data_IF_791880099006
#
_entry.id   IF_791880099006
#
_cell.length_a   1.000
_cell.length_b   1.000
_cell.length_c   1.000
_cell.angle_alpha   90.00
_cell.angle_beta   90.00
_cell.angle_gamma   90.00
#
_symmetry.space_group_name_H-M   'P 1'
#
loop_
_entity.id
_entity.type
_entity.pdbx_description
1 polymer ?
#
# COMPACT_ATOMS: atom_id res chain seq x y z
N UNK A 1 -10.60 17.57 4.09
CA UNK A 1 -9.48 17.05 3.12
C UNK A 1 -9.38 15.88 2.95
N UNK A 2 -9.78 15.76 1.51
CA UNK A 2 -9.62 13.99 0.85
C UNK A 2 -8.10 13.10 0.82
N UNK A 3 -7.47 12.88 2.00
CA UNK A 3 -6.82 11.73 1.93
C UNK A 3 -7.23 10.50 1.73
N UNK A 4 -7.88 9.93 0.66
CA UNK A 4 -8.10 8.90 1.16
C UNK A 4 -7.65 7.76 0.28
N UNK A 5 -7.14 6.89 0.67
CA UNK A 5 -7.18 5.37 0.25
C UNK A 5 -8.12 5.00 0.01
N UNK A 6 -9.79 5.05 0.70
CA UNK A 6 -10.60 5.11 0.52
C UNK A 6 -11.57 6.55 1.22
N UNK A 7 -13.07 6.69 0.46
CA UNK A 7 -13.40 8.23 1.30
C UNK A 7 -14.54 7.43 2.27
N UNK A 8 -14.12 6.19 2.84
CA UNK A 8 -14.93 5.30 4.15
C UNK A 8 -13.37 5.38 4.94
N UNK A 9 -13.75 5.27 6.12
CA UNK A 9 -13.27 4.32 7.07
C UNK A 9 -12.65 3.13 6.75
N UNK A 10 -11.30 2.96 7.09
CA UNK A 10 -10.81 1.62 7.39
C UNK A 10 -11.59 0.74 7.52
N UNK A 11 -11.67 -0.67 6.94
CA UNK A 11 -12.78 -1.76 6.91
C UNK A 11 -13.82 -1.54 7.50
N UNK A 12 -15.03 -0.64 6.58
CA UNK A 12 -16.20 -0.53 6.96
C UNK A 12 -17.09 -1.98 6.74
N UNK A 13 -16.13 -3.44 5.96
CA UNK A 13 -16.78 -4.52 5.83
C UNK A 13 -17.14 -4.32 4.37
N UNK A 14 -16.70 -3.73 3.79
CA UNK A 14 -16.89 -3.22 2.17
C UNK A 14 -15.79 -3.45 1.55
N UNK A 15 -16.14 -3.93 0.40
CA UNK A 15 -15.02 -4.29 -1.00
C UNK A 15 -14.77 -3.10 -1.58
N UNK A 16 -13.97 -2.57 -2.28
CA UNK A 16 -13.33 -1.40 -2.90
C UNK A 16 -14.35 -1.15 -3.87
N UNK A 17 -15.45 -0.42 -4.21
CA UNK A 17 -16.42 -0.39 -5.36
C UNK A 17 -15.47 0.28 -6.46
N UNK A 18 -15.86 0.37 -7.85
CA UNK A 18 -15.67 1.04 -8.79
C UNK A 18 -15.33 2.52 -8.97
N UNK A 19 -16.41 3.15 -8.09
CA UNK A 19 -16.69 4.36 -8.07
C UNK A 19 -15.74 4.66 -6.85
N UNK A 20 -14.91 3.92 -6.30
CA UNK A 20 -13.72 4.47 -5.00
C UNK A 20 -13.28 4.96 -5.52
N UNK A 21 -12.60 6.10 -4.90
CA UNK A 21 -10.79 6.51 -5.37
C UNK A 21 -9.98 5.59 -4.01
N UNK A 22 -8.68 5.56 -5.12
CA UNK A 22 -7.80 4.85 -4.36
C UNK A 22 -6.58 5.24 -4.91
N UNK A 23 -5.73 4.57 -3.57
CA UNK A 23 -4.34 5.19 -4.03
C UNK A 23 -3.69 3.84 -5.37
N UNK A 24 -3.11 4.38 -6.21
CA UNK A 24 -2.42 4.17 -7.23
C UNK A 24 -1.90 2.80 -6.82
N UNK A 25 -1.32 2.78 -5.74
CA UNK A 25 -0.40 1.45 -5.08
C UNK A 25 -1.08 0.71 -4.73
N UNK A 26 -2.53 0.61 -4.39
CA UNK A 26 -3.02 -0.62 -4.34
C UNK A 26 -2.97 -1.49 -5.55
N UNK A 27 -3.04 -1.36 -6.68
CA UNK A 27 -3.12 -2.10 -7.86
C UNK A 27 -1.70 -2.16 -8.08
N UNK A 28 -0.66 -1.81 -7.38
CA UNK A 28 0.62 -1.68 -8.25
C UNK A 28 1.28 -3.13 -7.05
N UNK A 29 0.33 -3.15 -5.57
CA UNK A 29 0.76 -3.89 -4.59
C UNK A 29 -0.28 -5.55 -4.49
N UNK A 30 -1.50 -5.13 -4.88
CA UNK A 30 -2.50 -6.33 -4.37
C UNK A 30 -3.18 -6.51 -5.77
N UNK A 31 -3.63 -7.47 -6.26
CA UNK A 31 -4.34 -8.07 -7.11
C UNK A 31 -5.72 -8.37 -6.23
N UNK A 32 -6.86 -7.46 -7.31
CA UNK A 32 -8.25 -7.88 -7.04
C UNK A 32 -8.72 -8.02 -8.52
N UNK A 33 -10.03 -8.51 -8.40
CA UNK A 33 -11.48 -8.27 -9.36
C UNK A 33 -10.99 -7.41 -10.05
N UNK A 34 -11.51 -7.25 -11.22
CA UNK A 34 -11.51 -6.93 -12.70
C UNK A 34 -10.13 -5.92 -12.75
N UNK A 35 -9.34 -5.74 -11.85
CA UNK A 35 -8.09 -4.72 -12.33
C UNK A 35 -6.74 -5.53 -12.71
N UNK A 36 -6.12 -5.39 -14.15
CA UNK A 36 -5.31 -6.35 -14.59
C UNK A 36 -4.16 -6.91 -13.60
N UNK A 37 -4.01 -8.40 -13.59
CA UNK A 37 -2.44 -8.62 -13.05
C UNK A 37 -1.30 -8.81 -14.33
N UNK A 38 -0.84 -7.59 -13.71
CA UNK A 38 0.10 -7.28 -14.47
C UNK A 38 0.08 -7.41 -15.91
N UNK A 39 0.30 -8.42 -16.55
CA UNK A 39 -0.66 -8.86 -18.13
C UNK A 39 -1.15 -10.06 -18.93
N UNK A 40 -2.38 -10.04 -17.54
CA UNK A 40 -3.47 -11.26 -17.73
C UNK A 40 -4.25 -10.28 -17.04
N UNK A 41 -5.90 -10.30 -17.87
CA UNK A 41 -6.58 -9.97 -17.06
C UNK A 41 -7.21 -11.09 -16.17
N UNK A 42 -7.81 -10.52 -14.82
CA UNK A 42 -8.69 -11.15 -14.04
C UNK A 42 -9.80 -11.41 -14.01
N UNK A 43 -11.07 -11.62 -14.47
CA UNK A 43 -12.08 -11.38 -14.13
C UNK A 43 -12.80 -12.28 -13.44
N UNK A 44 -12.60 -13.48 -13.31
CA UNK A 44 -13.16 -14.50 -12.53
C UNK A 44 -12.12 -14.56 -11.17
N UNK A 45 -11.12 -13.34 -11.13
CA UNK A 45 -10.61 -14.07 -9.94
C UNK A 45 -10.61 -14.81 -8.83
N UNK A 46 -10.52 -15.66 -8.26
CA UNK A 46 -10.54 -16.49 -6.98
C UNK A 46 -8.99 -16.65 -6.75
N UNK A 47 -8.46 -16.51 -5.45
CA UNK A 47 -6.96 -16.50 -4.83
C UNK A 47 -7.34 -17.67 -4.30
N UNK A 48 -6.48 -18.72 -4.13
CA UNK A 48 -6.37 -19.86 -3.78
C UNK A 48 -6.55 -19.80 -1.74
N UNK A 49 -7.81 -20.60 -1.53
CA UNK A 49 -7.93 -20.54 -0.35
C UNK A 49 -8.84 -18.90 0.21
N UNK A 50 -9.90 -18.21 -0.70
CA UNK A 50 -10.18 -16.98 -0.79
C UNK A 50 -10.90 -17.24 1.04
N UNK A 51 -11.59 -18.12 0.69
CA UNK A 51 -12.05 -18.35 2.30
C UNK A 51 -11.61 -18.19 3.32
N UNK A 52 -10.53 -18.44 3.66
CA UNK A 52 -9.24 -18.34 4.01
C UNK A 52 -8.76 -16.91 4.42
N UNK A 53 -8.18 -16.45 3.47
CA UNK A 53 -7.22 -15.60 2.83
C UNK A 53 -8.00 -14.05 2.61
N UNK A 54 -8.43 -14.23 2.17
CA UNK A 54 -9.68 -12.91 1.42
C UNK A 54 -9.57 -13.55 -0.01
N UNK A 55 -9.92 -12.05 -0.39
CA UNK A 55 -10.36 -11.55 -2.14
C UNK A 55 -9.44 -11.60 -2.68
N UNK A 56 -7.76 -10.97 -1.81
CA UNK A 56 -6.65 -10.43 -2.72
C UNK A 56 -5.67 -11.02 -2.37
N UNK A 57 -4.73 -10.99 -3.48
CA UNK A 57 -3.58 -11.54 -3.72
C UNK A 57 -2.30 -10.57 -3.70
N UNK A 58 -1.37 -10.70 -2.98
CA UNK A 58 -0.22 -9.70 -2.86
C UNK A 58 0.68 -9.98 -4.99
N UNK A 59 0.87 -8.70 -5.23
CA UNK A 59 1.17 -8.19 -6.32
C UNK A 59 3.24 -8.18 -6.39
N UNK A 60 3.69 -7.17 -5.06
CA UNK A 60 4.56 -7.16 -5.20
C UNK A 60 5.68 -8.50 -4.98
N UNK A 61 7.16 -8.16 -5.80
CA UNK A 61 8.09 -9.29 -5.95
C UNK A 61 7.32 -10.10 -6.84
N UNK A 62 6.42 -9.93 -7.33
CA UNK A 62 6.33 -11.02 -9.02
C UNK A 62 6.56 -10.54 -10.49
N UNK A 63 6.78 -10.90 -11.30
CA UNK A 63 6.97 -10.65 -12.12
C UNK A 63 5.73 -11.14 -13.30
N UNK A 64 5.54 -10.89 -14.90
CA UNK A 64 5.01 -11.13 -15.24
C UNK A 64 5.60 -12.34 -15.74
N UNK A 65 4.56 -13.04 -16.50
CA UNK A 65 4.57 -14.78 -16.73
C UNK A 65 5.33 -14.61 -17.99
N UNK A 66 5.46 -13.23 -19.21
CA UNK A 66 6.08 -12.90 -20.51
C UNK A 66 7.49 -12.39 -20.11
N UNK A 67 7.78 -12.31 -18.91
CA UNK A 67 9.46 -11.58 -18.49
C UNK A 67 10.34 -12.18 -18.92
N UNK A 68 11.41 -11.89 -19.38
CA UNK A 68 12.77 -12.59 -19.07
C UNK A 68 13.48 -12.71 -17.82
N UNK A 69 12.84 -12.27 -16.82
CA UNK A 69 13.13 -12.34 -15.85
C UNK A 69 12.49 -13.55 -14.88
N UNK A 70 11.59 -14.05 -15.26
CA UNK A 70 10.77 -15.35 -14.83
C UNK A 70 11.28 -16.76 -15.66
N UNK A 71 11.16 -17.29 -14.50
CA UNK A 71 11.47 -19.16 -15.12
C UNK A 71 10.06 -19.81 -15.14
N UNK A 72 10.10 -20.44 -15.84
CA UNK A 72 8.96 -21.07 -16.39
C UNK A 72 9.11 -22.72 -15.12
N UNK A 73 10.50 -23.25 -15.03
CA UNK A 73 11.06 -24.11 -14.62
C UNK A 73 10.51 -24.24 -13.03
N UNK A 74 10.14 -25.30 -12.74
CA UNK A 74 9.70 -25.55 -11.15
C UNK A 74 11.49 -25.26 -10.39
N UNK A 75 11.41 -24.42 -9.64
CA UNK A 75 10.29 -24.15 -8.77
C UNK A 75 9.79 -22.63 -9.42
N UNK A 76 10.16 -22.54 -9.87
CA UNK A 76 9.04 -21.08 -10.66
C UNK A 76 10.04 -19.69 -9.83
N UNK A 77 10.79 -19.43 -10.46
CA UNK A 77 11.56 -18.57 -9.97
C UNK A 77 11.61 -17.30 -10.74
N UNK A 78 12.33 -16.16 -10.08
CA UNK A 78 12.05 -14.93 -10.82
C UNK A 78 13.72 -14.56 -10.68
N UNK A 79 14.15 -13.53 -11.17
CA UNK A 79 15.80 -12.73 -11.03
C UNK A 79 15.76 -11.43 -10.74
N UNK A 80 14.28 -11.02 -9.77
CA UNK A 80 13.98 -9.60 -8.73
C UNK A 80 15.12 -9.92 -7.51
N UNK A 81 15.75 -8.93 -8.11
CA UNK A 81 16.96 -8.56 -6.54
C UNK A 81 15.67 -8.03 -5.09
N UNK A 82 16.32 -8.92 -3.97
CA UNK A 82 15.76 -8.88 -2.45
C UNK A 82 15.88 -7.26 -1.81
N UNK A 83 15.02 -6.32 -1.96
CA UNK A 83 15.62 -5.48 -1.39
C UNK A 83 15.41 -5.60 0.18
N UNK A 84 16.29 -5.16 1.13
CA UNK A 84 16.65 -5.40 2.56
C UNK A 84 16.43 -3.70 3.03
N UNK A 85 16.51 -2.53 2.55
CA UNK A 85 15.99 -1.28 2.86
C UNK A 85 16.06 -0.57 1.14
N UNK A 86 15.12 -0.10 1.41
CA UNK A 86 14.35 0.35 0.35
C UNK A 86 14.59 2.27 0.53
N UNK A 87 14.93 3.06 -0.65
CA UNK A 87 15.05 4.38 -0.19
C UNK A 87 13.82 5.35 0.28
N UNK A 88 12.65 5.01 0.06
CA UNK A 88 11.79 5.16 0.69
C UNK A 88 11.39 4.73 2.51
N UNK A 89 12.10 3.98 2.55
CA UNK A 89 11.93 3.57 3.97
C UNK A 89 12.82 4.29 4.64
N UNK A 90 14.06 4.72 4.16
CA UNK A 90 14.65 5.94 4.96
C UNK A 90 14.20 7.20 4.68
N UNK A 91 13.74 7.56 3.60
CA UNK A 91 12.57 9.16 3.35
C UNK A 91 11.96 8.37 5.09
N UNK A 92 11.27 7.84 5.45
CA UNK A 92 10.19 7.31 6.19
C UNK A 92 10.82 7.48 7.61
N UNK A 93 12.32 6.70 7.90
CA UNK A 93 12.76 6.91 9.26
C UNK A 93 13.08 8.32 9.33
N UNK A 94 13.59 9.21 8.42
CA UNK A 94 14.46 10.84 8.32
C UNK A 94 12.86 11.38 8.75
N UNK A 95 11.93 11.31 8.19
CA UNK A 95 10.37 12.06 9.06
C UNK A 95 10.32 11.50 10.18
N UNK A 96 10.46 10.14 10.63
CA UNK A 96 9.67 9.80 11.77
C UNK A 96 10.69 10.65 12.68
N UNK A 97 12.33 10.62 13.08
CA UNK A 97 13.01 10.86 13.64
C UNK A 97 12.84 12.41 13.71
N UNK A 98 13.06 13.50 12.58
CA UNK A 98 12.07 14.91 12.22
C UNK A 98 11.09 15.05 13.71
N UNK A 99 9.97 14.26 13.41
CA UNK A 99 8.75 14.43 13.77
C UNK A 99 8.63 14.00 15.64
N UNK A 100 9.67 12.91 15.88
CA UNK A 100 9.80 12.61 16.77
C UNK A 100 10.45 14.09 18.12
N UNK A 101 11.71 14.64 17.13
CA UNK A 101 12.26 15.71 17.76
C UNK A 101 11.54 17.24 17.53
N UNK A 102 10.38 17.01 17.11
CA UNK A 102 9.50 17.98 17.23
C UNK A 102 9.36 19.57 16.28
N UNK A 103 10.57 18.54 14.70
CA UNK A 103 10.11 19.96 13.54
C UNK A 103 9.09 18.71 12.59
N UNK A 104 7.80 19.05 12.61
CA UNK A 104 6.77 18.94 12.17
C UNK A 104 7.14 18.96 10.72
N UNK A 105 7.06 20.15 10.35
CA UNK A 105 7.71 20.35 9.13
C UNK A 105 8.38 19.59 7.94
N UNK A 106 9.66 18.93 8.51
CA UNK A 106 10.40 18.64 7.76
C UNK A 106 9.72 17.09 7.82
N UNK A 107 9.38 16.55 8.86
CA UNK A 107 8.02 15.29 9.35
C UNK A 107 7.56 15.41 7.26
N UNK A 108 6.28 16.25 7.44
CA UNK A 108 5.51 16.37 6.43
C UNK A 108 6.21 16.79 5.00
N UNK A 109 7.35 17.34 4.72
CA UNK A 109 8.03 17.32 3.47
C UNK A 109 8.57 16.08 3.25
N UNK A 110 9.67 15.01 3.84
CA UNK A 110 9.25 13.34 3.74
C UNK A 110 8.32 12.43 3.76
N UNK A 111 7.13 12.98 4.30
CA UNK A 111 5.78 12.00 4.07
C UNK A 111 5.35 12.56 2.21
N UNK A 112 6.07 13.96 2.09
CA UNK A 112 5.19 14.11 0.94
C UNK A 112 6.21 14.12 0.07
N UNK A 113 7.18 13.93 -0.16
CA UNK A 113 8.12 13.04 -1.47
C UNK A 113 7.73 11.68 -1.10
N UNK A 114 7.19 11.19 -0.84
CA UNK A 114 6.70 9.77 -0.96
C UNK A 114 5.36 9.65 -1.56
N UNK A 115 4.42 10.78 -1.01
CA UNK A 115 2.96 10.80 -1.83
C UNK A 115 3.24 11.51 -2.95
N UNK A 116 3.97 12.34 -3.16
CA UNK A 116 4.05 12.84 -4.53
C UNK A 116 4.80 12.19 -5.61
N UNK A 117 5.76 11.41 -4.99
CA UNK A 117 5.94 9.72 -6.28
C UNK A 117 4.96 9.17 -6.47
N UNK A 118 4.10 8.88 -5.48
CA UNK A 118 2.91 7.99 -5.93
C UNK A 118 1.80 8.69 -6.79
N UNK A 119 1.18 9.95 -6.50
CA UNK A 119 0.49 10.24 -7.21
C UNK A 119 1.10 10.57 -9.16
N UNK A 120 2.48 11.03 -8.89
CA UNK A 120 3.41 10.75 -10.31
C UNK A 120 3.53 9.08 -10.85
N UNK A 121 3.03 8.66 -10.03
CA UNK A 121 3.30 6.96 -10.43
C UNK A 121 2.56 6.03 -11.95
N UNK A 122 2.87 5.80 -12.76
CA UNK A 122 1.73 5.78 -13.81
C UNK A 122 0.84 4.85 -13.27
N UNK A 123 -0.31 5.05 -13.56
CA UNK A 123 -1.66 4.42 -12.89
C UNK A 123 -1.59 3.26 -13.79
N UNK A 124 -1.99 2.03 -13.63
CA UNK A 124 -2.59 0.52 -13.99
C UNK A 124 -3.65 1.08 -14.82
N UNK A 125 -3.49 0.23 -16.21
CA UNK A 125 -4.69 0.75 -17.46
C UNK A 125 -5.27 -0.98 -17.51
N UNK A 126 -6.57 -0.36 -17.77
CA UNK A 126 -7.64 -1.57 -18.46
C UNK A 126 -6.54 -2.27 -19.59
N UNK A 127 -6.49 -3.67 -19.70
CA UNK A 127 -6.34 -4.49 -20.76
C UNK A 127 -5.81 -4.00 -22.13
N UNK A 128 -6.73 -3.34 -22.92
CA UNK A 128 -6.71 -2.23 -24.25
C UNK A 128 -6.15 -1.55 -23.84
N UNK A 129 -5.39 -0.60 -22.59
CA UNK A 129 -4.99 0.51 -22.33
C UNK A 129 -5.41 1.56 -22.50
N UNK A 130 -6.81 1.67 -22.80
CA UNK A 130 -7.43 2.74 -23.26
C UNK A 130 -7.59 3.42 -21.93
N UNK A 131 -7.76 3.09 -20.64
CA UNK A 131 -8.64 3.75 -19.66
C UNK A 131 -7.40 3.25 -18.42
N UNK A 132 -7.86 4.20 -17.50
CA UNK A 132 -7.20 3.92 -16.24
C UNK A 132 -8.47 2.49 -15.39
N UNK A 133 -7.66 2.08 -14.99
CA UNK A 133 -8.15 0.46 -14.51
C UNK A 133 -8.92 0.96 -13.30
N UNK A 134 -8.97 2.07 -12.02
CA UNK A 134 -9.85 2.50 -11.53
C UNK A 134 -9.35 4.03 -11.49
N UNK A 135 -10.35 4.40 -9.92
CA UNK A 135 -10.57 5.95 -9.80
C UNK A 135 -9.04 6.30 -9.46
N UNK A 136 -8.01 6.69 -9.49
CA UNK A 136 -7.01 6.74 -8.84
C UNK A 136 -6.72 8.38 -8.00
N UNK A 137 -6.90 8.45 -6.93
CA UNK A 137 -6.41 9.93 -6.17
C UNK A 137 -5.01 9.19 -5.57
N UNK A 138 -4.11 10.41 -5.30
CA UNK A 138 -3.23 10.05 -4.51
C UNK A 138 -3.37 11.95 -3.76
N UNK A 139 -3.50 12.47 -2.77
CA UNK A 139 -3.33 13.41 -2.13
C UNK A 139 -2.29 13.83 -1.07
N UNK A 140 -1.79 14.88 -1.10
CA UNK A 140 -0.70 15.34 -0.26
C UNK A 140 -0.74 16.68 0.85
N UNK A 141 -0.40 16.18 2.16
CA UNK A 141 -0.52 17.60 3.12
C UNK A 141 -0.43 18.32 2.58
N UNK A 142 -0.78 19.76 2.17
CA UNK A 142 -0.88 20.65 1.84
C UNK A 142 -0.47 21.57 3.00
N UNK A 143 -0.87 21.74 4.17
CA UNK A 143 -1.30 22.34 5.13
C UNK A 143 -0.32 22.08 6.33
N UNK A 144 0.25 22.41 7.16
CA UNK A 144 1.36 22.26 8.44
C UNK A 144 0.47 21.25 9.55
N UNK A 145 1.00 19.93 9.64
CA UNK A 145 0.47 19.39 10.57
C UNK A 145 0.54 20.29 12.29
N UNK A 146 -1.18 20.49 12.48
CA UNK A 146 -1.45 21.01 13.84
C UNK A 146 -0.75 20.45 15.19
N UNK A 147 -0.54 19.11 14.81
CA UNK A 147 0.10 18.20 16.58
C UNK A 147 1.07 17.33 15.88
N UNK A 148 1.65 17.36 16.84
CA UNK A 148 3.03 15.41 17.08
C UNK A 148 1.92 14.66 16.87
N UNK A 149 1.10 14.36 17.18
CA UNK A 149 0.19 13.02 17.15
C UNK A 149 -0.77 13.32 15.16
N UNK A 150 -1.41 14.19 15.37
CA UNK A 150 -1.47 14.35 13.75
C UNK A 150 -0.22 13.93 12.68
N UNK A 151 1.03 14.26 13.00
CA UNK A 151 2.31 14.25 12.00
C UNK A 151 2.61 12.45 12.12
N UNK A 152 2.20 12.09 13.47
CA UNK A 152 2.30 10.73 13.98
C UNK A 152 1.57 9.71 13.10
N UNK A 153 0.50 9.66 12.91
CA UNK A 153 -0.96 9.14 12.45
C UNK A 153 -0.15 9.12 10.63
N UNK A 154 -0.38 10.30 10.39
CA UNK A 154 0.04 10.59 8.71
C UNK A 154 1.40 9.76 8.24
N UNK A 155 2.25 9.99 9.24
CA UNK A 155 3.69 8.99 9.04
C UNK A 155 3.15 7.69 9.19
N UNK A 156 2.41 6.74 10.15
CA UNK A 156 2.20 5.66 10.62
C UNK A 156 1.17 5.05 9.32
N UNK A 157 0.65 5.82 8.88
CA UNK A 157 -0.27 6.01 7.14
C UNK A 157 0.23 5.64 6.29
N UNK A 158 1.29 6.47 5.88
CA UNK A 158 2.83 6.52 4.81
C UNK A 158 3.05 5.16 5.14
N UNK A 159 3.56 4.82 6.04
CA UNK A 159 4.65 3.63 5.99
C UNK A 159 3.81 1.84 5.53
N UNK A 160 2.58 2.13 6.11
CA UNK A 160 1.78 1.19 5.87
C UNK A 160 1.45 1.07 4.27
N UNK A 161 1.58 2.38 3.64
CA UNK A 161 0.93 2.19 2.16
C UNK A 161 2.33 2.22 1.50
N UNK A 162 2.86 2.47 1.67
CA UNK A 162 4.17 2.35 0.98
C UNK A 162 4.76 1.16 1.06
N UNK A 163 5.13 0.35 2.53
CA UNK A 163 5.91 -0.58 2.88
C UNK A 163 4.94 -1.88 2.56
N UNK A 164 3.22 -1.73 2.33
CA UNK A 164 2.50 -2.64 2.24
C UNK A 164 2.64 -4.32 1.69
N UNK A 165 2.73 -5.27 2.15
CA UNK A 165 3.89 -6.66 2.00
C UNK A 165 4.58 -6.87 1.92
N UNK A 166 5.67 -5.89 2.24
CA UNK A 166 7.44 -6.03 2.62
C UNK A 166 7.47 -6.95 3.64
N UNK A 167 6.40 -7.39 4.63
CA UNK A 167 6.60 -7.75 6.09
C UNK A 167 7.29 -6.76 7.34
N UNK A 168 7.21 -5.26 6.66
CA UNK A 168 7.72 -4.30 7.51
C UNK A 168 6.56 -4.29 8.58
N UNK A 169 5.56 -4.58 8.66
CA UNK A 169 4.29 -3.85 9.61
C UNK A 169 4.84 -4.24 11.09
N UNK A 170 4.55 -5.51 11.31
CA UNK A 170 4.60 -5.91 12.72
C UNK A 170 5.70 -5.70 13.32
N UNK A 171 7.31 -5.37 13.18
CA UNK A 171 8.05 -4.50 13.44
C UNK A 171 7.50 -3.58 13.45
N UNK A 172 7.18 -2.39 12.59
CA UNK A 172 6.66 -1.16 13.19
C UNK A 172 5.94 -1.03 14.27
N UNK A 173 5.01 -1.67 14.44
CA UNK A 173 3.89 -1.82 15.75
C UNK A 173 4.60 -2.43 16.67
N UNK A 174 5.68 -2.97 16.60
CA UNK A 174 5.68 -3.58 17.76
C UNK A 174 6.91 -2.20 18.43
N UNK A 175 7.71 -1.75 17.62
CA UNK A 175 9.03 -0.37 18.07
C UNK A 175 7.99 0.66 18.22
N UNK A 176 6.18 0.71 17.74
CA UNK A 176 5.53 2.11 18.68
C UNK A 176 5.27 1.88 19.39
N UNK A 177 5.19 0.34 20.00
CA UNK A 177 4.59 -0.01 21.31
C UNK A 177 2.94 -0.26 21.10
N UNK A 178 2.43 -0.33 20.27
CA UNK A 178 1.25 -0.37 19.63
C UNK A 178 0.56 -1.77 19.16
N UNK A 179 1.35 -2.82 19.06
CA UNK A 179 1.06 -3.99 18.52
C UNK A 179 -0.05 -4.75 19.47
N UNK A 180 -0.27 -4.61 20.57
CA UNK A 180 -1.13 -5.60 20.92
C UNK A 180 -2.33 -4.66 21.00
N UNK A 181 -2.40 -3.29 20.69
CA UNK A 181 -3.81 -2.93 20.44
C UNK A 181 -4.18 -3.00 19.46
N UNK A 182 -3.48 -2.72 18.20
CA UNK A 182 -3.91 -3.01 16.83
C UNK A 182 -4.20 -4.09 16.66
N UNK A 183 -3.24 -5.49 16.89
CA UNK A 183 -3.40 -6.94 16.47
C UNK A 183 -4.52 -7.25 17.29
N UNK A 184 -5.09 -6.92 18.76
CA UNK A 184 -6.09 -7.21 19.45
C UNK A 184 -7.60 -6.61 18.62
N UNK A 185 -7.16 -5.29 18.49
CA UNK A 185 -8.31 -4.87 17.33
C UNK A 185 -8.54 -5.64 16.21
N UNK A 186 -7.97 -5.61 15.70
CA UNK A 186 -7.98 -6.63 14.24
C UNK A 186 -9.38 -8.01 14.23
N UNK A 187 -8.31 -8.57 15.29
CA UNK A 187 -8.69 -10.13 15.62
C UNK A 187 -10.22 -9.61 16.19
N UNK A 188 -10.34 -8.83 16.64
CA UNK A 188 -11.98 -8.53 17.65
C UNK A 188 -13.17 -8.19 16.45
N UNK A 189 -12.35 -7.32 15.42
CA UNK A 189 -13.08 -7.61 14.16
C UNK A 189 -13.53 -8.44 13.04
N UNK A 190 -12.70 -9.17 12.94
CA UNK A 190 -12.65 -10.51 12.21
C UNK A 190 -13.21 -12.18 13.09
N UNK A 191 -13.53 -11.82 14.07
CA UNK A 191 -14.24 -12.56 15.03
C UNK A 191 -15.38 -12.27 14.59
N UNK A 192 -16.21 -12.79 13.49
CA UNK A 192 -17.59 -12.66 13.23
C UNK A 192 -18.18 -14.46 13.02
#
# INVERSE_FOLDING_TARGET
>A
SEMCIRDRPYNDGKDVSENDYVDVRLDHTLARPNIPFMDVQLYDWTPREASVYGPYSPKKRLVSLNSTYYSPIWPYMNALNFYVIRYADLLLWRAEAAIETGDLETGRKYINMIRERAKNTQHVKTMDQSQDAANYKVGVYDEPFKSKNEAVQALRMERRLEMAHEGIRFFDLVRWGVADEVINAYIAKEKV
#
